data_IF_548472474509
#
_entry.id   IF_548472474509
#
_cell.length_a   1.000
_cell.length_b   1.000
_cell.length_c   1.000
_cell.angle_alpha   90.00
_cell.angle_beta   90.00
_cell.angle_gamma   90.00
#
_symmetry.space_group_name_H-M   'P 1'
#
loop_
_entity.id
_entity.type
_entity.pdbx_description
1 polymer ?
#
# COMPACT_ATOMS: atom_id res chain seq x y z
N UNK A 1 8.16 16.58 -6.84
CA UNK A 1 6.75 16.41 -7.04
C UNK A 1 6.26 17.99 -6.47
N UNK A 2 6.83 18.92 -5.43
CA UNK A 2 6.46 20.10 -5.68
C UNK A 2 6.50 21.00 -6.25
N UNK A 3 7.80 21.04 -7.13
CA UNK A 3 8.09 21.67 -8.23
C UNK A 3 7.01 21.15 -9.60
N UNK A 4 6.83 19.81 -9.74
CA UNK A 4 5.55 19.00 -10.63
C UNK A 4 4.44 20.00 -10.30
N UNK A 5 4.04 20.26 -8.97
CA UNK A 5 2.84 20.58 -8.65
C UNK A 5 2.48 22.14 -8.72
N UNK A 6 4.08 22.85 -8.64
CA UNK A 6 3.78 24.19 -9.28
C UNK A 6 3.93 24.76 -10.45
N UNK A 7 4.27 23.56 -11.33
CA UNK A 7 4.18 23.53 -13.18
C UNK A 7 2.64 23.26 -13.56
N UNK A 8 1.84 22.57 -13.06
CA UNK A 8 0.97 22.24 -13.31
C UNK A 8 -0.34 22.75 -13.50
N UNK A 9 -0.13 24.06 -12.70
CA UNK A 9 -0.89 25.18 -12.53
C UNK A 9 -2.65 24.10 -11.74
N UNK A 10 -2.39 23.51 -11.26
CA UNK A 10 -3.64 22.53 -10.73
C UNK A 10 -3.77 23.44 -9.78
N UNK A 11 -5.52 23.44 -9.32
CA UNK A 11 -6.02 24.10 -8.17
C UNK A 11 -5.66 23.34 -7.07
N UNK A 12 -4.98 24.82 -6.10
CA UNK A 12 -4.37 24.50 -4.56
C UNK A 12 -5.45 23.51 -4.12
N UNK A 13 -5.24 22.94 -3.06
CA UNK A 13 -6.47 22.14 -2.48
C UNK A 13 -7.20 23.25 -1.60
N UNK A 14 -8.68 22.79 -0.88
CA UNK A 14 -8.98 23.97 0.06
C UNK A 14 -8.54 23.46 1.91
N UNK A 15 -8.81 24.08 2.31
CA UNK A 15 -8.37 23.57 4.34
C UNK A 15 -8.87 22.23 4.37
N UNK A 16 -9.75 22.04 3.91
CA UNK A 16 -9.88 20.52 4.53
C UNK A 16 -10.14 19.30 3.82
N UNK A 17 -9.60 19.72 2.39
CA UNK A 17 -8.44 18.61 1.70
C UNK A 17 -7.50 18.61 2.44
N UNK A 18 -6.25 19.76 2.10
CA UNK A 18 -5.11 19.98 2.96
C UNK A 18 -5.18 19.02 4.21
N UNK A 19 -6.24 19.41 5.44
CA UNK A 19 -5.99 18.53 6.62
C UNK A 19 -6.40 16.93 6.31
N UNK A 20 -7.68 16.28 5.27
CA UNK A 20 -7.05 15.21 5.15
C UNK A 20 -6.35 14.74 4.85
N UNK A 21 -5.41 15.44 3.73
CA UNK A 21 -4.25 14.94 3.35
C UNK A 21 -3.08 14.27 4.20
N UNK A 22 -3.20 15.56 5.14
CA UNK A 22 -1.99 15.82 6.51
C UNK A 22 -1.92 14.59 6.67
N UNK A 23 -3.58 14.34 7.15
CA UNK A 23 -3.99 13.07 8.26
C UNK A 23 -3.67 11.63 7.28
N UNK A 24 -3.90 11.75 6.36
CA UNK A 24 -3.65 10.55 5.26
C UNK A 24 -1.98 10.24 5.50
N UNK A 25 -1.33 11.28 5.41
CA UNK A 25 0.04 11.31 5.45
C UNK A 25 0.78 10.89 6.77
N UNK A 26 -0.22 11.56 7.81
CA UNK A 26 0.23 11.07 8.66
C UNK A 26 0.17 9.60 9.74
N UNK A 27 -1.04 8.69 8.97
CA UNK A 27 -1.58 7.61 9.11
C UNK A 27 -0.71 6.81 8.69
N UNK A 28 -0.66 7.12 7.52
CA UNK A 28 -0.15 6.40 6.02
C UNK A 28 2.02 6.07 6.80
N UNK A 29 2.51 6.91 7.21
CA UNK A 29 3.61 7.44 7.88
C UNK A 29 3.64 5.97 9.05
N UNK A 30 2.92 6.67 10.03
CA UNK A 30 2.84 5.64 11.37
C UNK A 30 2.48 4.14 10.92
N UNK A 31 1.92 4.04 10.26
CA UNK A 31 1.42 2.94 9.58
C UNK A 31 2.24 2.10 9.11
N UNK A 32 3.27 2.57 8.43
CA UNK A 32 4.33 1.84 7.30
C UNK A 32 5.59 1.75 8.64
N UNK A 33 5.36 2.70 9.94
CA UNK A 33 6.75 2.06 10.60
C UNK A 33 6.32 1.11 11.48
N UNK A 34 5.10 0.90 11.75
CA UNK A 34 4.57 -0.22 12.38
C UNK A 34 4.77 -1.55 11.68
N UNK A 35 4.05 -1.63 10.09
CA UNK A 35 4.52 -2.33 9.55
C UNK A 35 6.14 -3.18 9.08
N UNK A 36 6.85 -2.08 8.98
CA UNK A 36 8.66 -2.65 9.24
C UNK A 36 8.89 -3.34 10.30
N UNK A 37 8.47 -2.72 11.46
CA UNK A 37 8.64 -3.27 12.61
C UNK A 37 8.12 -4.70 13.01
N UNK A 38 7.02 -5.13 12.27
CA UNK A 38 5.79 -6.48 12.19
C UNK A 38 6.94 -7.27 11.51
N UNK A 39 7.41 -6.80 10.25
CA UNK A 39 8.49 -7.55 9.23
C UNK A 39 9.58 -7.71 10.35
N UNK A 40 9.93 -7.23 10.54
CA UNK A 40 11.12 -7.44 11.64
C UNK A 40 11.39 -8.28 13.00
N UNK A 41 10.34 -8.75 12.73
CA UNK A 41 9.34 -9.67 13.66
C UNK A 41 9.99 -11.14 13.27
N UNK A 42 10.25 -11.07 12.23
CA UNK A 42 10.72 -12.42 11.74
C UNK A 42 9.81 -13.16 10.62
N UNK A 43 8.54 -12.64 10.53
CA UNK A 43 7.37 -13.76 9.60
C UNK A 43 6.63 -12.65 8.52
N UNK A 44 7.82 -12.34 7.85
CA UNK A 44 7.32 -11.85 6.29
C UNK A 44 6.39 -12.64 5.58
N UNK A 45 5.89 -13.19 5.54
CA UNK A 45 5.37 -14.74 5.03
C UNK A 45 3.82 -14.26 5.36
N UNK A 46 3.48 -13.85 6.54
CA UNK A 46 2.29 -13.37 7.42
C UNK A 46 1.47 -12.44 7.55
N UNK A 47 2.89 -11.18 7.44
CA UNK A 47 2.95 -10.03 7.89
C UNK A 47 2.15 -9.66 7.06
N UNK A 48 2.71 -9.08 5.95
CA UNK A 48 2.49 -8.74 4.48
C UNK A 48 1.49 -8.93 4.26
N UNK A 49 0.17 -10.23 4.00
CA UNK A 49 -0.83 -10.71 3.74
C UNK A 49 -1.78 -9.85 4.45
N UNK A 50 -1.33 -10.09 5.95
CA UNK A 50 -2.07 -9.27 6.59
C UNK A 50 -2.91 -7.70 6.84
N UNK A 51 -1.87 -7.46 6.44
CA UNK A 51 -1.85 -5.94 6.38
C UNK A 51 -2.10 -5.43 4.91
N UNK A 52 -1.91 -6.43 3.71
CA UNK A 52 -2.43 -6.30 2.61
C UNK A 52 -4.36 -6.02 2.51
N UNK A 53 -4.74 -7.43 3.31
CA UNK A 53 -5.97 -7.86 3.14
C UNK A 53 -6.62 -6.57 4.14
N UNK A 54 -5.95 -6.57 5.27
CA UNK A 54 -7.14 -5.16 5.97
C UNK A 54 -7.09 -4.40 5.53
N UNK A 55 -5.70 -3.71 5.16
CA UNK A 55 -5.86 -2.24 4.14
C UNK A 55 -6.69 -2.38 2.77
N UNK A 56 -7.30 -3.05 2.03
CA UNK A 56 -7.85 -3.30 1.20
C UNK A 56 -9.22 -3.49 1.56
N UNK A 57 -9.48 -4.81 2.59
CA UNK A 57 -11.05 -4.78 3.08
C UNK A 57 -11.96 -3.81 4.00
N UNK A 58 -10.80 -3.14 4.56
CA UNK A 58 -11.58 -1.92 5.54
C UNK A 58 -12.37 -0.73 4.63
N UNK A 59 -11.43 -0.12 3.86
CA UNK A 59 -12.08 0.59 2.47
C UNK A 59 -12.81 0.21 1.79
N UNK A 60 -12.86 -1.02 0.86
CA UNK A 60 -13.90 -1.44 0.20
C UNK A 60 -15.14 -1.85 0.49
N UNK A 61 -15.42 -2.21 1.84
CA UNK A 61 -16.56 -2.48 3.02
C UNK A 61 -17.13 -1.39 3.29
N UNK A 62 -16.64 -0.20 3.57
CA UNK A 62 -17.19 1.49 3.85
C UNK A 62 -17.27 1.74 2.25
N UNK A 63 -17.02 1.81 1.07
CA UNK A 63 -16.87 1.83 -0.30
C UNK A 63 -18.93 1.34 -0.53
N UNK A 64 -18.89 0.05 -0.55
CA UNK A 64 -19.73 -0.72 -0.71
C UNK A 64 -21.18 -0.22 0.07
N UNK A 65 -20.85 0.10 1.17
CA UNK A 65 -21.46 0.47 2.11
C UNK A 65 -22.10 2.13 2.27
N UNK A 66 -21.74 2.98 1.13
CA UNK A 66 -21.68 4.17 0.71
C UNK A 66 -22.19 4.27 -0.33
N UNK A 67 -21.40 3.88 -1.52
CA UNK A 67 -22.25 3.56 -3.17
C UNK A 67 -22.69 2.55 -3.26
N UNK A 68 -22.77 1.27 -2.59
CA UNK A 68 -23.52 0.11 -2.74
C UNK A 68 -22.44 -0.83 -3.48
N UNK A 69 -23.16 -1.85 -3.93
CA UNK A 69 -22.27 -3.06 -4.42
C UNK A 69 -21.74 -2.73 -5.88
N UNK A 70 -20.31 -3.08 -5.88
CA UNK A 70 -19.38 -2.71 -7.38
C UNK A 70 -20.36 -3.96 -8.26
N UNK A 71 -19.96 -3.72 -9.82
CA UNK A 71 -20.62 -4.88 -10.52
C UNK A 71 -20.46 -6.36 -10.21
N UNK A 72 -20.62 -7.31 -11.20
CA UNK A 72 -20.70 -8.65 -11.01
C UNK A 72 -19.38 -9.21 -10.91
N UNK A 73 -18.77 -8.45 -11.86
CA UNK A 73 -17.20 -8.98 -12.34
C UNK A 73 -15.93 -7.94 -11.55
N UNK A 74 -15.95 -7.04 -11.42
CA UNK A 74 -15.52 -6.31 -9.77
C UNK A 74 -15.61 -7.34 -8.71
N UNK A 75 -16.55 -7.75 -8.50
CA UNK A 75 -16.64 -8.67 -7.49
C UNK A 75 -15.94 -10.35 -7.82
N UNK A 76 -16.46 -10.40 -8.76
CA UNK A 76 -15.14 -11.53 -9.36
C UNK A 76 -14.03 -11.38 -8.96
N UNK A 77 -13.39 -10.23 -9.37
CA UNK A 77 -11.76 -10.18 -9.78
C UNK A 77 -11.41 -9.39 -7.88
N UNK A 78 -12.01 -8.84 -7.25
CA UNK A 78 -12.07 -8.69 -5.98
C UNK A 78 -11.70 -10.46 -5.13
N UNK A 79 -12.45 -11.31 -5.22
CA UNK A 79 -12.24 -12.75 -5.20
C UNK A 79 -10.93 -13.06 -5.38
N UNK A 80 -10.64 -13.05 -6.92
CA UNK A 80 -9.23 -13.59 -7.40
C UNK A 80 -8.25 -12.89 -7.03
N UNK A 81 -8.48 -11.25 -7.07
CA UNK A 81 -7.24 -10.54 -5.97
C UNK A 81 -6.84 -11.27 -4.97
N UNK A 82 -7.84 -11.42 -3.58
CA UNK A 82 -7.75 -11.95 -2.23
C UNK A 82 -6.78 -13.32 -2.96
N UNK A 83 -7.57 -14.47 -3.75
CA UNK A 83 -6.89 -15.63 -4.27
C UNK A 83 -4.94 -15.59 -4.26
N UNK A 84 -5.03 -14.31 -5.12
CA UNK A 84 -3.95 -13.94 -5.67
C UNK A 84 -2.61 -13.92 -4.63
N UNK A 85 -3.36 -12.95 -3.72
CA UNK A 85 -2.66 -12.57 -2.51
C UNK A 85 -2.31 -13.53 -1.77
N UNK A 86 -3.31 -14.87 -1.71
CA UNK A 86 -2.65 -15.69 -0.93
C UNK A 86 -2.05 -16.46 -1.04
N UNK A 87 -1.93 -17.11 -2.51
CA UNK A 87 -1.43 -17.76 -3.27
C UNK A 87 0.06 -17.48 -2.93
N UNK A 88 0.41 -15.90 -3.80
CA UNK A 88 1.38 -15.14 -3.72
C UNK A 88 2.34 -15.22 -2.22
N UNK A 89 1.77 -15.07 -0.87
CA UNK A 89 2.47 -14.67 0.30
C UNK A 89 1.99 -16.29 0.91
N UNK A 90 2.15 -17.45 0.16
CA UNK A 90 2.44 -19.10 0.88
C UNK A 90 3.59 -18.99 1.10
N UNK A 91 3.97 -19.80 2.70
CA UNK A 91 5.65 -19.80 2.77
C UNK A 91 6.22 -21.36 1.95
N UNK A 92 6.99 -20.95 1.53
CA UNK A 92 7.69 -22.16 0.69
C UNK A 92 7.74 -23.57 1.52
N UNK A 93 7.52 -24.49 1.01
CA UNK A 93 7.90 -25.92 2.47
C UNK A 93 9.40 -26.31 2.48
N UNK A 94 10.63 -25.95 1.67
CA UNK A 94 11.70 -25.35 2.06
C UNK A 94 12.40 -24.37 3.02
N UNK A 95 12.34 -24.96 3.89
CA UNK A 95 14.21 -24.29 4.51
C UNK A 95 13.50 -23.68 5.78
N UNK A 96 12.43 -22.57 6.25
CA UNK A 96 12.12 -22.07 7.13
C UNK A 96 10.98 -22.90 8.00
N UNK A 97 11.69 -23.78 9.55
CA UNK A 97 10.57 -23.99 10.19
C UNK A 97 9.42 -23.01 10.40
N UNK A 98 8.46 -23.78 10.50
CA UNK A 98 6.97 -23.09 10.59
C UNK A 98 7.10 -22.50 11.80
N UNK A 99 8.00 -20.81 12.30
CA UNK A 99 7.88 -20.75 13.78
C UNK A 99 6.23 -20.65 13.77
N UNK A 100 5.47 -21.15 14.75
CA UNK A 100 4.10 -20.60 15.19
C UNK A 100 4.22 -19.01 15.62
N UNK A 101 3.20 -18.59 14.73
CA UNK A 101 3.08 -16.81 14.52
C UNK A 101 2.86 -16.31 15.83
N UNK A 102 4.61 -15.36 15.77
CA UNK A 102 4.17 -14.39 17.01
C UNK A 102 3.19 -13.55 17.21
N UNK A 103 2.21 -14.15 18.15
CA UNK A 103 1.21 -12.92 18.26
C UNK A 103 1.20 -11.46 18.27
N UNK A 104 2.64 -11.04 18.95
CA UNK A 104 2.55 -9.30 18.55
C UNK A 104 3.14 -9.44 17.15
N UNK A 105 3.54 -10.20 16.38
CA UNK A 105 4.05 -9.65 14.80
C UNK A 105 2.73 -9.58 14.35
N UNK A 106 1.51 -10.58 14.31
CA UNK A 106 0.49 -10.64 14.00
C UNK A 106 -0.35 -8.79 14.28
N UNK A 107 -0.30 -8.66 15.83
CA UNK A 107 -0.91 -8.36 16.06
C UNK A 107 -0.68 -6.34 15.39
N UNK A 108 1.16 -6.54 15.30
CA UNK A 108 1.47 -5.21 14.62
C UNK A 108 0.98 -5.25 12.89
N UNK A 109 0.53 -6.81 12.47
CA UNK A 109 0.21 -6.62 10.81
C UNK A 109 -1.00 -5.86 11.22
N UNK A 110 -2.02 -6.51 11.98
CA UNK A 110 -2.85 -6.13 11.64
C UNK A 110 -3.54 -4.81 12.12
N UNK A 111 -2.76 -4.14 12.95
CA UNK A 111 -2.86 -2.45 13.11
C UNK A 111 -2.00 -1.67 11.85
N UNK A 112 -1.17 -2.11 11.22
CA UNK A 112 -0.52 -1.52 10.26
C UNK A 112 -1.43 -1.36 9.13
N UNK A 113 -2.53 -2.57 8.85
CA UNK A 113 -3.41 -2.78 8.06
C UNK A 113 -4.67 -2.14 8.25
N UNK A 114 -5.19 -1.90 9.46
CA UNK A 114 -6.23 -1.06 9.91
C UNK A 114 -5.47 0.54 9.51
N UNK A 115 -4.66 0.92 9.60
CA UNK A 115 -3.98 1.88 9.26
C UNK A 115 -3.75 2.62 7.84
N UNK A 116 -3.38 1.64 7.13
CA UNK A 116 -2.96 1.92 5.57
C UNK A 116 -4.63 2.34 4.58
N UNK A 117 -5.63 1.20 5.63
CA UNK A 117 -6.92 1.40 5.30
C UNK A 117 -7.71 3.04 5.88
N UNK A 118 -6.87 3.47 6.67
CA UNK A 118 -7.20 4.78 7.00
C UNK A 118 -6.32 5.79 6.38
N UNK A 119 -5.15 5.50 5.44
CA UNK A 119 -4.82 6.63 4.95
C UNK A 119 -5.65 6.49 3.78
N UNK A 120 -5.83 5.70 2.94
CA UNK A 120 -6.98 5.53 1.89
C UNK A 120 -8.46 5.88 2.02
N UNK A 121 -8.85 5.66 3.21
CA UNK A 121 -10.13 6.78 3.58
C UNK A 121 -10.22 8.22 3.49
N UNK A 122 -8.70 8.27 4.24
CA UNK A 122 -8.75 10.08 4.54
C UNK A 122 -8.07 10.65 2.88
N UNK A 123 -7.40 9.85 2.44
CA UNK A 123 -6.98 10.35 1.02
C UNK A 123 -7.96 10.46 -0.30
N UNK A 124 -9.42 9.44 0.16
CA UNK A 124 -10.11 10.13 -0.91
C UNK A 124 -11.36 10.98 -0.35
N UNK A 125 -10.99 11.62 1.15
CA UNK A 125 -12.13 12.82 1.61
C UNK A 125 -11.21 14.08 0.52
N UNK A 126 -9.98 13.86 0.50
CA UNK A 126 -9.38 15.15 -0.37
C UNK A 126 -9.58 15.49 -1.78
N UNK A 127 -10.13 16.72 -2.02
CA UNK A 127 -10.55 16.87 -3.36
C UNK A 127 -9.19 17.90 -4.00
N UNK A 128 -9.24 17.90 -4.83
CA UNK A 128 -8.22 19.40 -5.82
C UNK A 128 -7.21 18.17 -6.62
N UNK A 129 -6.06 18.91 -6.82
CA UNK A 129 -4.93 18.11 -7.90
C UNK A 129 -4.35 16.96 -7.05
N UNK A 130 -4.74 15.83 -8.02
CA UNK A 130 -3.99 14.68 -7.35
C UNK A 130 -2.39 14.85 -6.93
N UNK A 131 -1.64 15.72 -7.26
CA UNK A 131 -0.10 16.02 -7.29
C UNK A 131 0.00 16.69 -5.96
N UNK A 132 -0.62 17.56 -5.75
CA UNK A 132 -0.40 18.59 -4.59
C UNK A 132 -1.05 17.39 -3.36
N UNK A 133 -2.36 16.64 -3.72
CA UNK A 133 -2.95 16.16 -2.40
C UNK A 133 -1.66 15.34 -2.13
N UNK A 134 -0.92 14.02 -3.15
CA UNK A 134 0.12 13.40 -2.47
C UNK A 134 1.36 14.13 -2.56
N UNK A 135 1.21 15.51 -2.65
CA UNK A 135 2.50 16.43 -1.94
C UNK A 135 2.51 16.61 -0.65
N UNK A 136 1.14 17.05 -0.32
CA UNK A 136 0.41 17.27 1.10
C UNK A 136 1.06 16.32 2.41
N UNK A 137 0.44 14.84 1.55
CA UNK A 137 0.11 13.28 2.35
C UNK A 137 1.85 13.05 2.79
N UNK A 138 2.68 13.60 1.47
CA UNK A 138 3.88 13.12 1.91
C UNK A 138 4.62 14.04 2.88
N UNK A 139 4.58 15.32 3.39
CA UNK A 139 4.75 16.74 4.42
C UNK A 139 4.38 15.76 5.74
N UNK A 140 2.83 15.30 6.02
CA UNK A 140 2.20 14.18 7.16
C UNK A 140 3.14 13.08 7.66
N UNK A 141 3.23 12.50 5.99
CA UNK A 141 4.35 10.96 6.40
C UNK A 141 5.73 11.68 6.84
N UNK A 142 6.60 12.54 6.33
CA UNK A 142 7.85 13.24 6.90
C UNK A 142 7.91 12.74 8.32
N UNK A 143 6.83 13.91 8.54
CA UNK A 143 6.50 14.83 9.74
C UNK A 143 6.43 13.32 11.12
N UNK A 144 5.78 12.54 10.63
CA UNK A 144 5.84 11.35 11.65
C UNK A 144 6.70 10.53 11.59
N UNK A 145 7.24 10.09 10.41
CA UNK A 145 8.34 9.36 10.63
C UNK A 145 9.40 9.85 11.29
N UNK A 146 10.31 11.72 10.99
CA UNK A 146 11.03 11.65 11.66
C UNK A 146 10.68 11.85 13.36
N UNK A 147 9.01 12.15 13.64
CA UNK A 147 9.23 11.76 15.20
C UNK A 147 9.29 10.58 15.71
N UNK A 148 8.95 9.49 14.60
CA UNK A 148 9.25 8.46 15.24
C UNK A 148 10.59 7.69 14.82
N UNK A 149 11.74 8.18 14.14
CA UNK A 149 13.16 8.09 14.29
C UNK A 149 13.61 8.63 15.98
N UNK A 150 13.38 10.15 15.75
CA UNK A 150 13.58 10.49 17.12
C UNK A 150 12.83 9.61 18.76
N UNK A 151 11.93 9.53 18.31
CA UNK A 151 11.62 8.62 19.70
C UNK A 151 12.05 7.44 19.75
N UNK A 152 12.78 6.98 18.55
CA UNK A 152 12.87 5.38 18.63
C UNK A 152 14.54 5.49 18.81
N UNK A 153 15.02 6.91 18.20
CA UNK A 153 16.55 6.75 18.49
C UNK A 153 17.28 6.21 17.86
N UNK A 154 16.38 5.80 16.26
CA UNK A 154 16.99 4.81 15.69
C UNK A 154 18.23 5.02 14.80
N UNK A 155 19.19 4.86 14.52
CA UNK A 155 20.75 5.00 14.04
C UNK A 155 20.50 5.51 12.76
N UNK A 156 20.76 6.52 12.31
CA UNK A 156 20.49 7.00 10.97
C UNK A 156 21.70 6.57 10.48
N UNK A 157 22.05 5.27 9.59
CA UNK A 157 23.38 4.97 8.95
C UNK A 157 22.77 5.91 7.18
N UNK A 158 23.08 6.44 6.80
CA UNK A 158 22.69 7.18 5.11
C UNK A 158 24.38 6.61 4.82
N UNK A 159 24.37 5.57 4.22
CA UNK A 159 25.45 5.24 3.09
C UNK A 159 24.99 6.06 1.72
N UNK A 160 26.06 6.25 0.79
CA UNK A 160 25.55 6.89 -0.07
C UNK A 160 24.43 5.90 -1.51
N UNK A 161 24.75 4.54 -1.07
CA UNK A 161 24.06 3.21 -1.84
C UNK A 161 22.66 3.39 -1.38
N UNK A 162 22.27 3.72 0.15
CA UNK A 162 20.91 3.26 0.87
C UNK A 162 20.38 4.90 0.43
N UNK A 163 20.94 6.18 0.41
CA UNK A 163 20.59 7.15 -0.02
C UNK A 163 19.92 7.06 -1.86
N UNK A 164 20.64 6.79 -2.26
CA UNK A 164 20.07 6.72 -3.87
C UNK A 164 19.05 5.33 -3.74
N UNK A 165 18.82 4.44 -3.45
CA UNK A 165 17.77 3.59 -3.40
C UNK A 165 16.69 4.34 -2.69
N UNK A 166 16.91 4.68 -1.80
CA UNK A 166 15.97 5.39 -1.30
C UNK A 166 15.18 6.33 -1.81
N UNK A 167 16.27 7.56 -2.24
CA UNK A 167 15.78 8.56 -3.67
C UNK A 167 14.66 7.83 -4.42
N UNK A 168 15.37 6.82 -5.15
CA UNK A 168 14.61 6.26 -6.45
C UNK A 168 12.89 5.34 -6.20
N UNK A 169 13.40 5.02 -4.15
CA UNK A 169 11.79 4.42 -3.82
C UNK A 169 11.05 5.81 -3.79
N UNK A 170 11.37 6.70 -3.35
CA UNK A 170 10.73 7.73 -2.66
C UNK A 170 10.14 8.08 -4.10
N UNK A 171 10.34 8.22 -5.10
CA UNK A 171 10.18 8.64 -6.65
C UNK A 171 9.02 7.97 -6.63
N UNK A 172 8.69 6.54 -6.90
CA UNK A 172 8.12 5.59 -7.06
C UNK A 172 6.52 5.75 -6.78
N UNK A 173 7.35 6.00 -4.81
CA UNK A 173 6.23 5.94 -4.01
C UNK A 173 5.34 7.39 -4.29
N UNK A 174 5.89 8.39 -4.27
CA UNK A 174 5.53 9.42 -4.62
C UNK A 174 4.33 9.30 -5.82
N UNK A 175 5.30 8.99 -7.10
CA UNK A 175 4.03 8.44 -8.43
C UNK A 175 2.72 7.52 -7.99
N UNK A 176 3.06 6.54 -7.24
CA UNK A 176 2.29 5.50 -7.31
C UNK A 176 0.80 6.07 -6.00
N UNK A 177 1.25 7.03 -5.19
CA UNK A 177 0.54 7.70 -4.34
C UNK A 177 -0.20 8.75 -5.32
N UNK A 178 0.19 9.71 -6.07
CA UNK A 178 -0.78 10.70 -7.06
C UNK A 178 -1.86 9.86 -8.42
N UNK A 179 -1.45 8.62 -8.56
CA UNK A 179 -1.77 7.74 -9.62
C UNK A 179 -3.07 6.91 -8.59
N UNK A 180 -2.73 7.05 -7.48
CA UNK A 180 -4.09 6.31 -6.23
C UNK A 180 -5.15 7.41 -5.83
N UNK A 181 -4.72 8.52 -6.06
CA UNK A 181 -5.47 9.61 -5.63
C UNK A 181 -6.25 9.83 -7.05
N UNK A 182 -5.73 9.94 -8.03
CA UNK A 182 -6.03 10.31 -9.48
C UNK A 182 -7.01 9.25 -9.69
N UNK A 183 -6.96 8.04 -9.45
CA UNK A 183 -7.86 6.82 -9.60
C UNK A 183 -8.95 6.85 -8.88
N UNK A 184 -8.90 7.26 -7.40
CA UNK A 184 -9.88 7.25 -6.40
C UNK A 184 -11.04 8.41 -6.44
N UNK A 185 -10.50 9.54 -7.34
CA UNK A 185 -11.12 10.68 -7.59
C UNK A 185 -12.23 10.49 -8.56
N UNK A 186 -11.72 9.43 -9.69
CA UNK A 186 -12.48 9.12 -10.90
C UNK A 186 -13.00 8.05 -11.30
N UNK A 187 -13.43 7.44 -10.15
CA UNK A 187 -13.24 5.84 -10.24
C UNK A 187 -13.90 5.44 -8.49
N UNK A 188 -14.25 4.15 -8.45
CA UNK A 188 -14.65 3.75 -7.17
C UNK A 188 -13.14 3.69 -6.53
N UNK A 189 -13.57 4.25 -5.30
CA UNK A 189 -12.49 3.96 -4.16
C UNK A 189 -12.42 2.29 -3.87
N UNK A 190 -13.18 1.49 -3.52
CA UNK A 190 -13.09 -0.27 -3.46
C UNK A 190 -11.67 -0.72 -5.05
N UNK A 191 -12.41 -0.34 -5.83
CA UNK A 191 -11.46 -0.51 -7.20
C UNK A 191 -10.01 -0.08 -7.10
N UNK A 192 -9.90 0.76 -6.42
CA UNK A 192 -8.37 2.00 -6.42
C UNK A 192 -7.54 0.81 -5.07
N UNK A 193 -8.32 0.63 -4.63
CA UNK A 193 -7.76 0.23 -3.43
C UNK A 193 -7.24 -1.49 -3.38
N UNK A 194 -7.90 -1.93 -4.17
CA UNK A 194 -7.80 -3.80 -4.20
C UNK A 194 -6.89 -4.08 -5.28
N UNK A 195 -7.21 -3.06 -6.37
CA UNK A 195 -5.47 -2.74 -7.32
C UNK A 195 -4.54 -2.76 -6.35
N UNK A 196 -4.06 -1.95 -6.19
CA UNK A 196 -3.25 -0.92 -5.74
C UNK A 196 -2.55 -1.96 -4.17
N UNK A 197 -3.69 -3.20 -3.76
CA UNK A 197 -2.95 -3.99 -2.72
C UNK A 197 -2.40 -5.43 -3.27
N UNK A 198 -2.56 -5.55 -5.00
CA UNK A 198 -1.86 -6.27 -5.46
C UNK A 198 -0.33 -5.90 -5.70
N UNK A 199 0.09 -5.16 -5.23
CA UNK A 199 1.35 -5.21 -4.55
C UNK A 199 2.86 -5.86 -4.54
N UNK A 200 2.14 -6.98 -3.75
CA UNK A 200 3.30 -8.12 -3.49
C UNK A 200 3.39 -8.76 -4.59
N UNK A 201 2.17 -8.54 -5.69
CA UNK A 201 2.33 -9.59 -7.41
C UNK A 201 3.76 -8.56 -7.56
N UNK A 202 3.86 -7.11 -7.28
CA UNK A 202 4.96 -6.84 -8.43
C UNK A 202 6.22 -6.87 -7.58
N UNK A 203 6.40 -6.61 -6.32
CA UNK A 203 7.46 -7.46 -5.37
C UNK A 203 7.77 -8.87 -5.63
N UNK A 204 7.32 -9.69 -5.80
CA UNK A 204 7.49 -11.51 -6.27
C UNK A 204 8.14 -10.99 -7.67
N UNK A 205 7.57 -10.29 -8.44
CA UNK A 205 7.84 -10.26 -9.92
C UNK A 205 9.11 -9.68 -9.98
N UNK A 206 9.31 -8.86 -9.25
CA UNK A 206 10.71 -7.97 -9.25
C UNK A 206 11.88 -8.65 -8.79
N UNK A 207 11.68 -9.29 -7.54
CA UNK A 207 12.57 -10.79 -6.90
C UNK A 207 12.82 -11.65 -7.99
N UNK A 208 11.88 -12.56 -8.52
CA UNK A 208 12.39 -13.04 -9.62
C UNK A 208 13.42 -12.49 -10.78
N UNK A 209 13.02 -11.10 -11.43
CA UNK A 209 13.65 -10.50 -12.33
C UNK A 209 14.84 -9.75 -11.54
N UNK A 210 15.28 -9.33 -10.36
CA UNK A 210 16.69 -9.23 -10.23
C UNK A 210 17.34 -9.62 -9.35
N UNK A 211 16.34 -10.33 -8.17
CA UNK A 211 17.34 -11.67 -7.52
C UNK A 211 17.44 -13.08 -8.02
N UNK A 212 16.65 -13.36 -9.38
CA UNK A 212 16.79 -14.37 -10.16
C UNK A 212 16.12 -15.50 -9.10
N UNK A 213 15.25 -15.75 -8.40
CA UNK A 213 14.78 -16.37 -7.24
C UNK A 213 13.97 -17.18 -7.92
N UNK A 214 13.84 -18.45 -7.63
CA UNK A 214 13.13 -19.37 -8.09
C UNK A 214 11.95 -19.41 -7.53
N UNK A 215 10.38 -19.37 -8.51
CA UNK A 215 9.35 -19.86 -8.29
C UNK A 215 8.54 -20.68 -7.95
N UNK A 216 7.35 -20.87 -6.92
CA UNK A 216 6.72 -21.84 -7.01
C UNK A 216 5.89 -22.13 -7.82
N UNK A 217 5.20 -22.88 -7.98
CA UNK A 217 4.11 -22.88 -8.49
C UNK A 217 3.34 -22.52 -7.95
N UNK A 218 2.98 -22.29 -7.26
CA UNK A 218 2.25 -21.41 -6.24
C UNK A 218 1.85 -20.30 -6.53
N UNK A 219 3.07 -19.34 -6.45
CA UNK A 219 3.51 -17.79 -6.54
C UNK A 219 3.11 -17.43 -8.05
N UNK A 220 3.75 -18.60 -9.23
CA UNK A 220 3.57 -18.11 -10.71
C UNK A 220 1.85 -18.16 -10.73
N UNK A 221 1.12 -19.48 -10.26
CA UNK A 221 -0.95 -19.22 -10.36
C UNK A 221 -0.75 -17.49 -9.65
N UNK A 222 -0.25 -17.88 -9.05
CA UNK A 222 -0.84 -15.96 -7.99
C UNK A 222 -0.53 -15.02 -8.69
N UNK A 223 0.25 -15.29 -9.28
CA UNK A 223 1.10 -13.91 -10.76
C UNK A 223 0.02 -13.87 -11.20
N UNK A 224 -0.48 -15.14 -12.53
CA UNK A 224 -1.42 -14.76 -12.53
C UNK A 224 -2.89 -14.48 -12.70
N UNK A 225 -2.85 -15.17 -11.64
CA UNK A 225 -4.10 -14.26 -10.73
C UNK A 225 -4.22 -13.13 -10.48
N UNK A 226 -3.41 -12.41 -9.61
CA UNK A 226 -3.15 -11.08 -9.50
C UNK A 226 -3.22 -10.01 -11.12
N UNK A 227 -2.64 -10.82 -12.05
CA UNK A 227 -2.85 -10.26 -13.80
C UNK A 227 -3.79 -9.74 -14.36
N UNK A 228 -4.83 -11.29 -13.84
CA UNK A 228 -6.62 -11.27 -14.40
C UNK A 228 -6.96 -10.42 -13.48
N UNK A 229 -6.72 -10.64 -12.18
CA UNK A 229 -7.81 -9.78 -11.42
C UNK A 229 -8.15 -8.21 -11.88
N UNK A 230 -6.72 -7.37 -12.22
CA UNK A 230 -6.90 -6.32 -12.59
C UNK A 230 -7.76 -5.83 -13.45
N UNK A 231 -8.15 -6.11 -14.78
CA UNK A 231 -9.04 -6.45 -15.90
C UNK A 231 -10.23 -6.32 -15.90
N UNK A 232 -10.52 -7.48 -14.56
CA UNK A 232 -11.42 -7.30 -14.41
C UNK A 232 -12.53 -6.81 -12.97
N UNK A 233 -11.44 -6.20 -12.15
CA UNK A 233 -11.94 -4.45 -11.77
C UNK A 233 -12.49 -3.77 -12.46
N UNK A 234 -11.37 -3.47 -13.16
CA UNK A 234 -11.23 -2.05 -14.53
C UNK A 234 -12.30 -1.85 -15.27
N UNK A 235 -12.95 -3.41 -15.59
CA UNK A 235 -14.15 -3.29 -16.42
C UNK A 235 -15.50 -3.06 -16.22
N UNK A 236 -15.51 -3.30 -14.64
CA UNK A 236 -16.51 -3.15 -14.03
C UNK A 236 -17.21 -1.92 -13.48
#
# INVERSE_FOLDING_TARGET
MLAIALMQRGAFPDRVSIFWALAAGAIGGFSLAIFYGALASGQMGLTAPIAALLGAAIPTMVDIAIEGAPSRWSLAGFAVAILAIWLITRPEPAGEKARAGNPRGIALAALAGVGFAGFYLCVHQASGSPVWIAAISRVGSCVTTAIAVIVTRAPLKLDRRSTALGMVAGFFDITASALFVYASQHGRLDEAVVITSLYPAVTVLLARLVLKEHFSRWKFVGLLAALAAVPMIAAG
#
